data_IF_628077860224
#
_entry.id   IF_628077860224
#
_cell.length_a   1.000
_cell.length_b   1.000
_cell.length_c   1.000
_cell.angle_alpha   90.00
_cell.angle_beta   90.00
_cell.angle_gamma   90.00
#
_symmetry.space_group_name_H-M   'P 1'
#
loop_
_entity.id
_entity.type
_entity.pdbx_description
1 polymer ?
#
# COMPACT_ATOMS: atom_id res chain seq x y z
N UNK A 1 7.65 4.24 43.64
CA UNK A 1 7.67 3.05 42.72
C UNK A 1 6.87 3.83 41.58
N UNK A 2 7.25 4.24 40.58
CA UNK A 2 6.54 4.93 39.25
C UNK A 2 6.58 3.88 38.34
N UNK A 3 5.35 2.77 37.86
CA UNK A 3 4.98 1.66 37.13
C UNK A 3 3.66 1.88 36.32
N UNK A 4 3.02 3.15 35.52
CA UNK A 4 2.29 2.79 34.84
C UNK A 4 3.05 2.97 33.53
N UNK A 5 3.30 1.67 33.06
CA UNK A 5 3.26 1.09 31.67
C UNK A 5 2.30 1.25 30.92
N UNK A 6 1.87 2.73 30.18
CA UNK A 6 0.83 3.12 29.28
C UNK A 6 1.19 2.62 28.10
N UNK A 7 1.01 1.50 27.44
CA UNK A 7 1.62 1.10 26.03
C UNK A 7 0.27 1.42 25.12
N UNK A 8 1.20 3.05 25.04
CA UNK A 8 0.43 3.09 23.54
C UNK A 8 0.00 2.80 22.65
N UNK A 9 -1.13 1.92 22.57
CA UNK A 9 -1.31 1.07 20.81
C UNK A 9 -1.91 2.33 20.24
N UNK A 10 -1.30 2.88 19.27
CA UNK A 10 -1.88 3.79 18.49
C UNK A 10 -2.51 2.90 16.84
N UNK A 11 -3.55 2.78 17.90
CA UNK A 11 -4.97 1.76 16.65
C UNK A 11 -4.98 2.73 15.34
N UNK A 12 -4.33 3.24 14.80
CA UNK A 12 -4.45 4.42 13.69
C UNK A 12 -4.56 3.41 12.44
N UNK A 13 -6.29 3.32 11.95
CA UNK A 13 -6.43 3.09 10.31
C UNK A 13 -5.84 3.66 9.30
N UNK A 14 -5.57 2.96 8.27
CA UNK A 14 -4.58 3.24 7.29
C UNK A 14 -5.38 3.02 6.23
N UNK A 15 -6.05 4.64 5.13
CA UNK A 15 -6.56 4.50 4.13
C UNK A 15 -6.05 3.58 3.12
N UNK A 16 -6.39 2.83 1.90
CA UNK A 16 -6.04 2.32 0.87
C UNK A 16 -6.56 3.11 -0.59
N UNK A 17 -5.67 3.60 -1.05
CA UNK A 17 -6.50 3.37 -2.45
C UNK A 17 -5.72 2.35 -3.46
N UNK A 18 -6.35 1.85 -4.28
CA UNK A 18 -6.08 1.42 -5.47
C UNK A 18 -6.85 0.86 -6.47
N UNK A 19 -6.08 0.73 -7.91
CA UNK A 19 -6.72 0.61 -9.39
C UNK A 19 -6.66 -0.44 -9.84
N UNK A 20 -7.47 -0.93 -11.29
CA UNK A 20 -6.70 -1.97 -11.77
C UNK A 20 -6.29 -1.57 -13.47
N UNK A 21 -5.01 -0.65 -13.69
CA UNK A 21 -4.63 0.49 -14.55
C UNK A 21 -4.59 1.85 -14.51
N UNK A 22 -4.20 2.79 -15.02
CA UNK A 22 -3.72 3.69 -14.69
C UNK A 22 -4.90 4.80 -14.85
N UNK A 23 -5.71 4.28 -15.83
CA UNK A 23 -7.04 5.00 -16.22
C UNK A 23 -8.39 4.32 -15.38
N UNK A 24 -8.17 4.00 -14.52
CA UNK A 24 -9.40 2.71 -13.94
C UNK A 24 -9.62 3.64 -13.02
N UNK A 25 -11.32 3.89 -12.28
CA UNK A 25 -12.14 4.33 -11.42
C UNK A 25 -11.15 3.54 -9.82
N UNK A 26 -10.38 4.40 -8.89
CA UNK A 26 -10.28 3.66 -8.05
C UNK A 26 -10.70 3.21 -7.17
N UNK A 27 -10.74 2.31 -6.14
CA UNK A 27 -11.33 1.49 -4.98
C UNK A 27 -10.19 1.96 -3.61
N UNK A 28 -11.08 1.69 -2.48
CA UNK A 28 -11.04 2.03 -1.25
C UNK A 28 -10.96 0.97 -0.26
N UNK A 29 -10.51 0.46 0.88
CA UNK A 29 -10.15 0.09 1.71
C UNK A 29 -9.55 1.00 3.09
N UNK A 30 -9.76 0.32 4.02
CA UNK A 30 -8.81 0.71 5.12
C UNK A 30 -8.36 -0.63 6.06
N UNK A 31 -7.23 -0.61 6.37
CA UNK A 31 -6.32 -1.66 7.52
C UNK A 31 -5.70 -0.92 8.53
N UNK A 32 -5.83 -1.63 9.74
CA UNK A 32 -5.24 -1.44 11.06
C UNK A 32 -3.81 -1.39 10.93
N UNK A 33 -3.29 -0.23 11.57
CA UNK A 33 -1.79 -0.04 11.57
C UNK A 33 -1.13 0.93 10.49
N UNK A 34 0.03 1.24 10.77
CA UNK A 34 0.74 1.51 9.63
C UNK A 34 1.34 1.10 8.75
N UNK A 35 2.09 -0.06 9.65
CA UNK A 35 2.90 -1.24 8.85
C UNK A 35 2.01 -2.36 8.03
N UNK A 36 1.47 -1.98 6.95
CA UNK A 36 0.55 -2.64 5.95
C UNK A 36 1.93 -3.36 5.08
N UNK A 37 1.46 -4.62 4.99
CA UNK A 37 1.95 -5.53 4.31
C UNK A 37 1.73 -5.79 2.81
N UNK A 38 2.59 -6.19 1.89
CA UNK A 38 1.86 -6.51 0.48
C UNK A 38 0.87 -7.83 0.60
N UNK A 39 1.21 -8.23 1.15
CA UNK A 39 0.11 -10.08 1.85
C UNK A 39 -0.78 -9.57 2.23
N UNK A 40 -1.11 -8.82 3.35
CA UNK A 40 -2.47 -8.00 3.69
C UNK A 40 -3.22 -7.08 2.66
N UNK A 41 -2.61 -6.53 1.87
CA UNK A 41 -3.17 -5.44 1.34
C UNK A 41 -3.90 -6.75 -0.13
N UNK A 42 -3.04 -7.74 -0.77
CA UNK A 42 -3.39 -8.77 -1.59
C UNK A 42 -5.14 -9.19 -1.02
N UNK A 43 -4.52 -9.77 0.33
CA UNK A 43 -5.86 -10.37 0.82
C UNK A 43 -7.18 -9.52 0.97
N UNK A 44 -7.09 -8.23 0.48
CA UNK A 44 -8.26 -6.72 0.32
C UNK A 44 -8.61 -6.71 -1.11
N UNK A 45 -8.19 -7.75 -1.75
CA UNK A 45 -8.49 -8.01 -3.39
C UNK A 45 -9.60 -8.54 -4.06
N UNK A 46 -10.55 -8.20 -4.82
CA UNK A 46 -11.33 -8.89 -4.92
C UNK A 46 -11.52 -9.80 -6.18
N UNK A 47 -10.44 -9.25 -6.76
CA UNK A 47 -10.29 -10.07 -8.18
C UNK A 47 -8.80 -10.91 -8.05
N UNK A 48 -8.55 -12.08 -8.41
CA UNK A 48 -7.73 -12.96 -7.95
C UNK A 48 -6.90 -13.27 -9.23
N UNK A 49 -5.44 -13.48 -9.32
CA UNK A 49 -4.73 -13.76 -10.69
C UNK A 49 -3.26 -12.90 -10.67
N UNK A 50 -2.33 -13.08 -11.66
CA UNK A 50 -1.22 -12.85 -11.69
C UNK A 50 -1.26 -11.25 -11.84
N UNK A 51 -0.54 -10.52 -11.18
CA UNK A 51 -0.47 -9.14 -11.50
C UNK A 51 0.64 -8.30 -10.51
N UNK A 52 1.05 -7.17 -11.40
CA UNK A 52 2.27 -6.44 -10.65
C UNK A 52 1.54 -5.60 -9.91
N UNK A 53 2.49 -4.80 -9.11
CA UNK A 53 1.80 -4.05 -7.98
C UNK A 53 2.39 -2.50 -7.61
N UNK A 54 2.21 -1.70 -8.38
CA UNK A 54 2.88 -0.36 -8.17
C UNK A 54 2.69 0.76 -7.11
N UNK A 55 3.31 0.73 -6.43
CA UNK A 55 2.41 2.11 -5.25
C UNK A 55 3.85 3.30 -5.49
N UNK A 56 2.63 4.23 -5.26
CA UNK A 56 2.97 5.57 -5.17
C UNK A 56 3.71 6.22 -3.73
N UNK A 57 4.78 6.50 -4.29
CA UNK A 57 5.95 7.01 -2.85
C UNK A 57 6.66 8.38 -3.59
N UNK A 58 6.71 9.51 -2.54
CA UNK A 58 7.72 10.67 -2.49
C UNK A 58 8.67 10.26 -3.16
N UNK A 59 9.39 10.73 -3.93
CA UNK A 59 10.85 10.52 -4.36
C UNK A 59 11.21 12.57 -4.95
N UNK A 60 12.70 12.33 -4.60
CA UNK A 60 13.52 13.64 -4.87
C UNK A 60 14.58 12.90 -5.59
N UNK A 61 14.71 11.97 -6.29
CA UNK A 61 15.80 11.73 -7.36
C UNK A 61 15.40 11.74 -8.61
N UNK A 62 14.19 11.76 -8.98
CA UNK A 62 14.01 11.75 -10.50
C UNK A 62 13.13 13.54 -11.00
N UNK A 63 13.29 14.08 -9.69
CA UNK A 63 12.95 15.87 -9.77
C UNK A 63 11.00 15.96 -10.07
N UNK A 64 10.95 14.63 -10.29
CA UNK A 64 8.72 15.10 -10.63
C UNK A 64 8.33 14.78 -9.29
N UNK A 65 8.71 14.65 -8.20
CA UNK A 65 8.50 14.72 -6.39
C UNK A 65 7.48 13.07 -6.17
N UNK A 66 7.75 12.30 -7.02
CA UNK A 66 6.91 10.89 -7.23
C UNK A 66 7.80 9.86 -8.09
N UNK A 67 7.07 8.68 -7.13
CA UNK A 67 7.88 7.34 -8.11
C UNK A 67 6.74 6.28 -7.67
N UNK A 68 6.77 5.76 -8.68
CA UNK A 68 5.68 4.27 -8.50
C UNK A 68 6.68 3.50 -8.56
N UNK A 69 6.71 2.68 -7.42
CA UNK A 69 7.83 1.49 -6.97
C UNK A 69 6.62 -0.11 -7.14
N UNK A 70 7.56 -0.70 -7.96
CA UNK A 70 7.10 -2.54 -8.01
C UNK A 70 7.31 -2.57 -6.75
N UNK A 71 6.26 -2.88 -6.25
CA UNK A 71 6.92 -4.43 -5.21
C UNK A 71 5.80 -5.59 -5.08
N UNK A 72 6.82 -6.96 -4.97
CA UNK A 72 6.64 -8.01 -4.86
C UNK A 72 6.74 -9.22 -3.89
N UNK A 73 7.62 -8.80 -3.10
CA UNK A 73 7.55 -9.63 -1.57
C UNK A 73 6.36 -9.02 -0.64
N UNK A 74 5.71 -10.56 -0.29
CA UNK A 74 4.54 -10.36 0.57
C UNK A 74 5.34 -10.08 1.81
N UNK A 75 6.19 -9.45 2.24
CA UNK A 75 6.31 -8.90 3.40
C UNK A 75 6.83 -7.93 3.60
N UNK A 76 7.06 -7.42 2.70
CA UNK A 76 7.61 -6.09 2.82
C UNK A 76 6.46 -5.13 3.27
N UNK A 77 6.67 -3.86 3.40
CA UNK A 77 5.88 -2.57 4.21
C UNK A 77 5.71 -1.74 2.92
N UNK A 78 4.52 -1.68 3.08
CA UNK A 78 3.68 -0.64 1.72
C UNK A 78 4.23 0.49 1.93
N UNK A 79 4.79 1.10 1.00
CA UNK A 79 5.32 2.78 1.38
C UNK A 79 3.84 3.20 1.49
N UNK A 80 3.66 4.60 1.93
CA UNK A 80 2.71 5.53 2.68
C UNK A 80 2.89 7.30 1.88
N UNK A 81 2.11 7.84 0.83
CA UNK A 81 1.87 8.37 -0.02
C UNK A 81 0.97 9.52 1.04
N UNK A 82 1.50 10.72 2.06
CA UNK A 82 0.75 11.24 2.78
C UNK A 82 0.11 10.67 3.70
N UNK A 83 0.52 9.53 4.36
CA UNK A 83 0.07 8.65 5.45
C UNK A 83 -1.23 7.92 5.29
N UNK A 84 -1.42 7.39 3.44
CA UNK A 84 -2.27 6.48 2.87
C UNK A 84 -1.15 5.74 1.83
N UNK A 85 -1.88 4.65 1.91
CA UNK A 85 -1.25 3.96 0.67
C UNK A 85 -1.63 4.06 -0.56
N UNK A 86 -1.24 4.33 -1.88
CA UNK A 86 -1.87 3.97 -3.70
C UNK A 86 -1.00 3.25 -4.15
N UNK A 87 -1.91 2.35 -4.86
CA UNK A 87 -1.35 1.01 -5.45
C UNK A 87 -1.81 1.08 -7.22
N UNK A 88 -1.38 1.29 -7.71
CA UNK A 88 -1.95 0.31 -9.36
C UNK A 88 -1.28 -1.12 -9.63
N UNK A 89 -2.11 -1.77 -10.18
CA UNK A 89 -1.98 -3.16 -10.16
C UNK A 89 -2.61 -3.44 -11.59
N UNK A 90 -1.64 -4.20 -12.13
CA UNK A 90 -1.27 -4.26 -13.67
C UNK A 90 -1.13 -5.55 -14.05
N UNK A 91 -2.20 -6.45 -14.99
CA UNK A 91 -2.29 -7.94 -15.43
C UNK A 91 -0.57 -7.78 -15.63
N UNK A 92 -0.43 -9.04 -15.30
CA UNK A 92 1.02 -9.95 -16.45
C UNK A 92 0.31 -10.26 -17.06
N UNK A 93 0.21 -9.78 -18.50
CA UNK A 93 -0.07 -10.71 -19.69
C UNK A 93 0.68 -11.84 -19.48
N UNK A 94 0.16 -12.92 -20.03
CA UNK A 94 0.84 -13.80 -20.04
C UNK A 94 1.08 -13.86 -22.14
N UNK A 95 1.96 -13.57 -22.95
CA UNK A 95 2.36 -13.53 -24.06
C UNK A 95 2.19 -14.69 -24.78
#
# INVERSE_FOLDING_TARGET
MENTSSSGGNSGMTKIGYSYGESSMPYTTKLPGKNITLKQFKACLFKKGNFKYFFKQSCNEFGTGVLLEEIDDDNAVLPLWEGKVLCIIQPINKD
#
